data_IF_555502122309
#
_entry.id   IF_555502122309
#
_cell.length_a   1.000
_cell.length_b   1.000
_cell.length_c   1.000
_cell.angle_alpha   90.00
_cell.angle_beta   90.00
_cell.angle_gamma   90.00
#
_symmetry.space_group_name_H-M   'P 1'
#
loop_
_entity.id
_entity.type
_entity.pdbx_description
1 polymer ?
#
# COMPACT_ATOMS: atom_id res chain seq x y z
N UNK A 1 11.81 1.33 8.50
CA UNK A 1 10.25 1.15 7.55
C UNK A 1 10.33 0.13 6.47
N UNK A 2 9.69 -0.58 6.35
CA UNK A 2 10.11 -1.85 5.16
C UNK A 2 9.61 -0.69 4.07
N UNK A 3 10.28 -0.97 3.25
CA UNK A 3 9.73 -0.62 1.15
C UNK A 3 9.04 -1.74 0.74
N UNK A 4 8.30 -1.28 0.00
CA UNK A 4 6.62 -1.92 -0.55
C UNK A 4 7.35 -3.57 -1.39
N UNK A 5 8.96 -3.11 -1.89
CA UNK A 5 8.89 -4.05 -2.35
C UNK A 5 9.94 -5.58 -1.05
N UNK A 6 10.11 -4.95 -0.14
CA UNK A 6 10.29 -5.94 0.86
C UNK A 6 9.17 -6.39 1.39
N UNK A 7 8.09 -5.56 1.78
CA UNK A 7 6.81 -5.85 2.04
C UNK A 7 6.29 -7.15 1.31
N UNK A 8 6.46 -7.09 -0.16
CA UNK A 8 5.99 -7.89 -1.30
C UNK A 8 6.58 -9.55 -0.76
N UNK A 9 7.83 -9.35 -0.66
CA UNK A 9 8.75 -10.38 -0.43
C UNK A 9 8.52 -10.58 0.54
N UNK A 10 8.14 -10.44 1.79
CA UNK A 10 8.06 -10.88 2.63
C UNK A 10 6.31 -11.69 2.94
N UNK A 11 5.32 -11.45 2.04
CA UNK A 11 4.27 -11.90 2.26
C UNK A 11 4.34 -13.39 2.35
N UNK A 12 3.35 -13.85 3.70
CA UNK A 12 3.00 -15.27 3.45
C UNK A 12 1.99 -15.81 3.05
N UNK A 13 1.59 -16.82 2.76
CA UNK A 13 0.32 -17.78 2.05
C UNK A 13 -0.61 -17.22 2.70
N UNK A 14 -0.85 -17.21 3.90
CA UNK A 14 -1.83 -16.18 4.42
C UNK A 14 -2.35 -14.64 4.50
N UNK A 15 -1.26 -13.96 4.21
CA UNK A 15 -1.51 -12.96 3.86
C UNK A 15 -1.98 -12.85 2.26
N UNK A 16 -1.90 -13.68 1.10
CA UNK A 16 -2.24 -13.70 0.00
C UNK A 16 -3.81 -13.38 0.17
N UNK A 17 -4.25 -15.21 0.91
CA UNK A 17 -5.16 -15.69 1.45
C UNK A 17 -6.22 -14.16 1.30
N UNK A 18 -6.12 -13.82 2.75
CA UNK A 18 -6.56 -12.28 3.11
C UNK A 18 -6.70 -11.30 1.90
N UNK A 19 -5.96 -11.25 1.36
CA UNK A 19 -5.83 -10.02 0.19
C UNK A 19 -6.90 -10.53 -0.98
N UNK A 20 -7.12 -11.95 -1.23
CA UNK A 20 -7.58 -12.27 -1.95
C UNK A 20 -9.27 -12.38 -1.04
N UNK A 21 -9.49 -12.59 -0.48
CA UNK A 21 -10.77 -12.26 0.28
C UNK A 21 -11.44 -10.79 0.58
N UNK A 22 -10.58 -9.87 0.57
CA UNK A 22 -11.20 -8.45 0.49
C UNK A 22 -10.86 -7.88 -0.80
N UNK A 23 -9.98 -7.87 -1.95
CA UNK A 23 -9.52 -7.25 -2.67
C UNK A 23 -10.02 -8.07 -4.07
N UNK A 24 -11.02 -9.35 -3.77
CA UNK A 24 -11.34 -10.22 -4.60
C UNK A 24 -10.60 -11.05 -5.90
N UNK A 25 -9.05 -11.06 -5.53
CA UNK A 25 -7.75 -11.35 -6.46
C UNK A 25 -6.82 -10.76 -5.66
N UNK A 26 -6.01 -12.34 -6.83
CA UNK A 26 -4.61 -12.67 -6.02
C UNK A 26 -4.14 -11.14 -5.81
N UNK A 27 -2.66 -11.08 -5.19
CA UNK A 27 -1.90 -9.70 -5.16
C UNK A 27 -1.24 -9.47 -7.05
N UNK A 28 -0.87 -10.36 -6.89
CA UNK A 28 -0.15 -10.77 -8.65
C UNK A 28 -0.46 -10.30 -9.81
N UNK A 29 -1.88 -10.52 -9.46
CA UNK A 29 -3.05 -9.51 -10.60
C UNK A 29 -3.66 -8.12 -10.31
N UNK A 30 -3.25 -8.25 -9.12
CA UNK A 30 -3.75 -6.65 -8.12
C UNK A 30 -2.85 -5.53 -9.38
N UNK A 31 -1.51 -5.82 -9.93
CA UNK A 31 -0.83 -4.46 -10.40
C UNK A 31 -0.91 -4.80 -12.23
N UNK A 32 -1.82 -5.82 -12.49
CA UNK A 32 -1.54 -5.92 -14.34
C UNK A 32 -2.98 -5.65 -14.43
N UNK A 33 -3.98 -6.50 -13.42
CA UNK A 33 -5.44 -5.77 -14.40
C UNK A 33 -5.92 -4.71 -13.96
N UNK A 34 -4.98 -3.70 -13.10
CA UNK A 34 -5.94 -2.76 -12.53
C UNK A 34 -5.83 -1.69 -13.86
N UNK A 35 -5.31 -2.12 -15.13
CA UNK A 35 -5.28 -1.28 -15.99
C UNK A 35 -6.33 -1.96 -17.34
N UNK A 36 -6.28 -3.07 -17.43
CA UNK A 36 -7.30 -3.94 -18.51
C UNK A 36 -8.79 -3.81 -18.05
N UNK A 37 -9.05 -4.18 -17.15
CA UNK A 37 -10.75 -5.07 -16.54
C UNK A 37 -11.51 -4.87 -15.55
N UNK A 38 -11.33 -3.19 -14.88
CA UNK A 38 -12.21 -2.58 -14.27
C UNK A 38 -12.61 -1.36 -14.16
N UNK A 39 -13.99 -1.66 -13.40
CA UNK A 39 -15.24 -0.15 -13.92
C UNK A 39 -14.15 1.24 -13.44
N UNK A 40 -13.56 0.77 -12.60
CA UNK A 40 -12.49 2.10 -11.97
C UNK A 40 -11.37 1.45 -11.87
N UNK A 41 -10.32 1.92 -12.52
CA UNK A 41 -8.80 0.80 -12.70
C UNK A 41 -8.76 1.93 -11.71
N UNK A 42 -8.08 1.61 -10.48
CA UNK A 42 -7.08 1.70 -9.17
C UNK A 42 -6.07 1.29 -9.23
N UNK A 43 -4.52 2.51 -10.21
CA UNK A 43 -3.22 1.92 -10.17
C UNK A 43 -2.64 1.90 -8.54
N UNK A 44 -2.87 1.94 -7.83
CA UNK A 44 -3.07 2.01 -6.70
C UNK A 44 -3.47 0.68 -5.02
N UNK A 45 -4.63 -0.15 -6.02
CA UNK A 45 -4.68 -1.01 -5.24
C UNK A 45 -3.74 -2.16 -4.75
N UNK A 46 -2.68 -2.31 -5.57
CA UNK A 46 -1.35 -3.20 -5.45
C UNK A 46 -0.63 -2.36 -3.67
N UNK A 47 -0.31 -1.34 -3.96
CA UNK A 47 0.06 -0.64 -2.85
C UNK A 47 -0.80 -0.61 -1.78
N UNK A 48 -2.32 -0.39 -1.90
CA UNK A 48 -3.31 -0.71 -0.83
C UNK A 48 -3.23 -1.81 -0.09
N UNK A 49 -3.18 -2.94 -1.17
CA UNK A 49 -3.16 -4.87 -0.58
C UNK A 49 -1.72 -4.92 0.24
N UNK A 50 -0.48 -4.03 -0.26
CA UNK A 50 0.39 -4.20 0.93
C UNK A 50 0.12 -3.37 2.11
N UNK A 51 -0.38 -2.72 2.41
CA UNK A 51 -0.45 -1.68 3.17
C UNK A 51 -1.74 -2.17 4.28
N UNK A 52 -2.63 -2.51 3.69
CA UNK A 52 -3.46 -3.43 4.11
C UNK A 52 -3.04 -5.05 5.30
N UNK A 53 -2.07 -5.39 4.71
CA UNK A 53 -0.91 -6.28 4.91
C UNK A 53 -0.44 -5.61 6.74
N UNK A 54 0.47 -5.06 6.56
CA UNK A 54 0.85 -3.77 7.19
C UNK A 54 -0.30 -3.77 8.46
N UNK A 55 -1.39 -2.90 8.04
CA UNK A 55 -2.16 -2.99 8.99
C UNK A 55 -2.65 -4.41 10.10
N UNK A 56 -2.54 -5.50 9.11
CA UNK A 56 -3.18 -6.77 9.90
C UNK A 56 -2.00 -7.07 11.08
N UNK A 57 -0.68 -7.26 10.49
CA UNK A 57 0.05 -7.08 11.00
C UNK A 57 0.58 -6.83 12.50
N UNK A 58 -0.36 -5.08 12.42
CA UNK A 58 -0.31 -4.53 13.45
C UNK A 58 -1.14 -4.44 14.52
N UNK A 59 -2.02 -5.71 14.49
CA UNK A 59 -3.03 -6.13 15.55
C UNK A 59 -4.50 -5.76 14.94
N UNK A 60 -4.44 -5.39 13.58
CA UNK A 60 -5.58 -4.38 13.05
C UNK A 60 -6.65 -5.53 12.30
N UNK A 61 -8.21 -5.82 12.85
CA UNK A 61 -8.77 -6.89 12.01
C UNK A 61 -8.88 -6.58 10.73
N UNK A 62 -9.11 -7.69 9.75
CA UNK A 62 -8.99 -7.78 8.25
C UNK A 62 -10.00 -6.32 7.82
N UNK A 63 -11.89 -6.56 8.19
CA UNK A 63 -12.53 -5.22 8.19
C UNK A 63 -12.71 -4.00 8.19
N UNK A 64 -11.79 -4.08 9.47
CA UNK A 64 -11.70 -2.26 9.83
C UNK A 64 -9.89 -1.96 8.89
N UNK A 65 -8.86 -2.71 8.97
CA UNK A 65 -7.87 -2.62 7.78
C UNK A 65 -8.12 -2.46 6.59
N UNK A 66 -9.00 -2.92 5.84
CA UNK A 66 -9.83 -3.08 4.57
C UNK A 66 -9.95 -1.65 4.36
N UNK A 67 -10.65 -1.46 5.33
CA UNK A 67 -11.63 0.05 5.55
C UNK A 67 -10.68 1.67 5.38
N UNK A 68 -10.14 1.32 6.48
CA UNK A 68 -8.91 2.22 6.58
C UNK A 68 -7.84 2.35 5.43
N UNK A 69 -7.53 1.04 4.85
CA UNK A 69 -6.48 1.74 3.40
C UNK A 69 -7.74 2.18 2.45
N UNK A 70 -8.84 1.74 2.14
CA UNK A 70 -9.94 2.52 1.08
C UNK A 70 -9.39 3.90 1.16
N UNK A 71 -9.51 4.00 2.79
CA UNK A 71 -10.11 5.46 2.71
C UNK A 71 -8.42 6.42 2.43
N UNK A 72 -7.64 5.61 2.21
CA UNK A 72 -6.38 6.36 1.88
C UNK A 72 -6.46 7.22 0.91
N UNK A 73 -5.90 8.59 0.95
CA UNK A 73 -5.76 9.34 -0.29
C UNK A 73 -4.71 8.84 -1.36
N UNK A 74 -4.52 9.40 -2.32
CA UNK A 74 -3.07 8.55 -3.80
C UNK A 74 -2.44 9.25 -2.94
N UNK A 75 -2.03 10.61 -1.96
CA UNK A 75 -0.51 10.74 -2.06
C UNK A 75 -0.55 10.01 -0.12
N UNK A 76 -0.96 9.75 0.03
CA UNK A 76 -1.02 8.83 1.49
C UNK A 76 -0.66 7.47 0.90
N UNK A 77 -1.11 6.91 0.15
CA UNK A 77 -0.69 5.73 -0.81
C UNK A 77 0.45 5.56 -1.40
N UNK A 78 0.67 6.65 -2.04
CA UNK A 78 2.48 7.02 -2.66
C UNK A 78 3.24 6.92 -0.93
N UNK A 79 2.87 7.63 -0.47
CA UNK A 79 3.79 8.05 0.60
C UNK A 79 4.11 7.30 1.80
N UNK A 80 3.19 6.13 2.08
CA UNK A 80 3.12 4.89 3.22
C UNK A 80 4.21 4.35 2.94
N UNK A 81 5.52 4.21 1.79
CA UNK A 81 6.55 3.37 1.43
C UNK A 81 7.44 3.93 1.31
N UNK A 82 7.41 5.32 1.29
CA UNK A 82 8.75 6.47 0.82
C UNK A 82 9.42 7.37 1.69
N UNK A 83 9.40 6.58 2.77
CA UNK A 83 10.20 7.36 4.01
C UNK A 83 11.59 6.23 4.05
N UNK A 84 13.03 7.02 3.41
CA UNK A 84 14.22 7.09 3.86
C UNK A 84 15.16 8.40 2.21
N UNK A 85 14.24 9.50 1.91
CA UNK A 85 15.24 10.34 1.14
C UNK A 85 14.67 11.98 1.26
N UNK A 86 14.15 12.34 2.80
CA UNK A 86 14.07 13.63 2.82
C UNK A 86 14.54 14.03 4.33
N UNK A 87 15.39 13.08 4.52
CA UNK A 87 16.50 14.34 5.56
C UNK A 87 17.25 14.77 4.67
N UNK A 88 17.05 16.13 3.89
CA UNK A 88 17.94 17.56 3.12
C UNK A 88 16.78 18.17 2.67
N UNK A 89 16.30 18.96 3.70
CA UNK A 89 15.83 20.28 3.03
C UNK A 89 16.36 21.39 4.58
N UNK A 90 17.75 21.21 5.02
CA UNK A 90 18.12 22.41 5.59
C UNK A 90 19.15 23.25 4.94
N UNK A 91 18.33 24.07 4.15
CA UNK A 91 18.91 24.85 3.45
C UNK A 91 18.62 26.02 2.54
N UNK A 92 17.59 26.81 3.01
CA UNK A 92 17.33 28.36 2.67
C UNK A 92 16.87 28.83 3.84
N UNK A 93 18.08 29.69 4.34
CA UNK A 93 18.73 30.79 4.94
C UNK A 93 17.43 31.90 4.13
N UNK A 94 17.06 33.08 4.79
CA UNK A 94 16.45 34.09 3.90
C UNK A 94 17.48 34.71 3.88
N UNK A 95 17.59 35.20 2.29
CA UNK A 95 18.59 36.03 1.92
C UNK A 95 17.73 37.31 2.24
N UNK A 96 18.55 38.15 2.64
CA UNK A 96 17.46 39.86 3.21
C UNK A 96 17.70 40.93 1.87
#
# INVERSE_FOLDING_TARGET
MSTANDMFESLTGFDEIAIAAHFGRKITALGVDAQENAENPDPFTFLRALIFVDKRRQNMNDPDAYKAVQALTIAETQGYFSEDDDEDDAGKEPSA
#
